data_IF_064312333884
#
_entry.id   IF_064312333884
#
_cell.length_a   1.000
_cell.length_b   1.000
_cell.length_c   1.000
_cell.angle_alpha   90.00
_cell.angle_beta   90.00
_cell.angle_gamma   90.00
#
_symmetry.space_group_name_H-M   'P 1'
#
loop_
_entity.id
_entity.type
_entity.pdbx_description
1 polymer ?
#
# COMPACT_ATOMS: atom_id res chain seq x y z
N UNK A 1 41.33 -3.65 54.37
CA UNK A 1 40.83 -3.15 52.64
C UNK A 1 41.40 -4.28 51.95
N UNK A 2 40.22 -5.25 51.78
CA UNK A 2 40.20 -6.09 50.47
C UNK A 2 38.48 -6.11 50.25
N UNK A 3 38.45 -4.79 49.16
CA UNK A 3 37.11 -5.29 48.46
C UNK A 3 36.48 -6.42 47.68
N UNK A 4 35.69 -7.48 47.93
CA UNK A 4 35.62 -8.23 47.76
C UNK A 4 35.05 -7.65 45.71
N UNK A 5 35.26 -8.62 45.08
CA UNK A 5 35.22 -8.66 43.62
C UNK A 5 33.50 -8.99 43.34
N UNK A 6 33.19 -8.22 43.60
CA UNK A 6 31.72 -8.80 43.24
C UNK A 6 31.37 -8.99 41.25
N UNK A 7 31.22 -10.26 41.25
CA UNK A 7 30.87 -11.32 40.09
C UNK A 7 30.32 -10.43 39.32
N UNK A 8 31.35 -9.71 37.96
CA UNK A 8 30.34 -9.39 36.63
C UNK A 8 29.91 -10.88 36.25
N UNK A 9 28.53 -11.41 36.80
CA UNK A 9 27.60 -12.29 35.89
C UNK A 9 27.59 -12.36 34.99
N UNK A 10 28.51 -12.89 33.74
CA UNK A 10 28.20 -13.73 32.84
C UNK A 10 26.69 -13.15 32.09
N UNK A 11 26.51 -12.51 31.66
CA UNK A 11 25.14 -12.66 30.68
C UNK A 11 25.65 -13.53 29.76
N UNK A 12 25.27 -15.07 29.61
CA UNK A 12 25.40 -16.40 28.42
C UNK A 12 25.34 -15.43 27.58
N UNK A 13 26.25 -15.46 26.41
CA UNK A 13 26.56 -14.76 25.30
C UNK A 13 25.30 -15.38 24.18
N UNK A 14 24.86 -17.10 24.35
CA UNK A 14 24.39 -17.95 23.83
C UNK A 14 22.78 -17.38 24.24
N UNK A 15 22.32 -16.91 25.30
CA UNK A 15 21.24 -16.80 25.38
C UNK A 15 20.53 -15.26 24.68
N UNK A 16 21.61 -14.21 24.65
CA UNK A 16 21.76 -12.78 24.24
C UNK A 16 21.73 -13.37 22.94
N UNK A 17 22.46 -13.60 21.76
CA UNK A 17 22.05 -13.77 20.60
C UNK A 17 21.02 -14.88 20.18
N UNK A 18 20.47 -15.72 20.83
CA UNK A 18 18.56 -16.62 20.33
C UNK A 18 17.42 -15.30 20.67
N UNK A 19 17.85 -14.66 21.35
CA UNK A 19 16.94 -13.30 21.63
C UNK A 19 16.80 -12.47 20.95
N UNK A 20 18.23 -12.33 20.50
CA UNK A 20 18.56 -11.07 19.39
C UNK A 20 17.69 -11.50 18.05
N UNK A 21 18.20 -12.77 17.73
CA UNK A 21 17.99 -12.98 16.40
C UNK A 21 16.54 -13.41 16.45
N UNK A 22 15.72 -13.68 17.19
CA UNK A 22 14.09 -13.99 17.14
C UNK A 22 13.72 -12.59 17.12
N UNK A 23 14.15 -11.51 17.69
CA UNK A 23 13.84 -10.22 17.13
C UNK A 23 13.68 -9.51 15.82
N UNK A 24 14.93 -10.40 15.56
CA UNK A 24 15.27 -9.54 13.95
C UNK A 24 13.88 -10.35 13.06
N UNK A 25 13.99 -11.66 13.48
CA UNK A 25 13.07 -12.50 12.90
C UNK A 25 11.72 -11.77 12.62
N UNK A 26 11.12 -11.59 14.17
CA UNK A 26 9.96 -10.77 14.10
C UNK A 26 10.10 -9.89 13.50
N UNK A 27 10.69 -8.58 13.34
CA UNK A 27 10.82 -7.70 12.89
C UNK A 27 10.93 -7.79 11.15
N UNK A 28 11.26 -8.52 10.87
CA UNK A 28 11.22 -8.93 9.06
C UNK A 28 10.10 -9.41 8.92
N UNK A 29 9.32 -10.43 9.41
CA UNK A 29 8.06 -11.13 9.60
C UNK A 29 7.08 -9.89 9.64
N UNK A 30 7.03 -8.77 10.13
CA UNK A 30 6.33 -7.13 10.65
C UNK A 30 6.31 -6.49 9.69
N UNK A 31 7.41 -6.49 8.57
CA UNK A 31 7.99 -5.77 7.39
C UNK A 31 7.00 -6.36 5.88
N UNK A 32 7.12 -7.80 5.88
CA UNK A 32 6.64 -8.45 5.24
C UNK A 32 5.25 -8.44 5.20
N UNK A 33 4.64 -8.75 6.07
CA UNK A 33 2.79 -8.18 6.62
C UNK A 33 2.76 -6.84 6.00
N UNK A 34 3.38 -5.75 6.76
CA UNK A 34 3.41 -4.42 6.29
C UNK A 34 3.01 -4.33 4.79
N UNK A 35 4.32 -4.87 3.70
CA UNK A 35 4.22 -4.86 2.52
C UNK A 35 2.87 -5.66 1.97
N UNK A 36 2.46 -7.06 2.53
CA UNK A 36 1.74 -7.47 1.67
C UNK A 36 0.08 -6.55 1.75
N UNK A 37 0.27 -6.25 3.11
CA UNK A 37 -0.98 -5.26 3.40
C UNK A 37 -1.36 -4.04 2.32
N UNK A 38 0.39 -3.51 1.86
CA UNK A 38 -0.01 -2.14 1.38
C UNK A 38 -0.17 -2.85 -0.32
N UNK A 39 0.79 -3.65 -0.82
CA UNK A 39 0.63 -4.27 -2.26
C UNK A 39 -0.82 -4.49 -3.17
N UNK A 40 -1.38 -5.85 -2.18
CA UNK A 40 -2.56 -6.26 -2.05
C UNK A 40 -3.67 -5.38 -2.60
N UNK A 41 -3.82 -3.75 -1.63
CA UNK A 41 -4.84 -2.90 -1.67
C UNK A 41 -4.24 -2.23 -2.65
N UNK A 42 -3.13 -1.66 -3.22
CA UNK A 42 -2.54 -0.70 -3.90
C UNK A 42 -2.40 -1.53 -5.26
N UNK A 43 -2.22 -3.01 -5.27
CA UNK A 43 -1.94 -3.26 -6.53
C UNK A 43 -0.83 -3.12 -7.54
N UNK A 44 0.37 -2.65 -6.72
CA UNK A 44 1.35 -2.43 -6.70
C UNK A 44 2.50 -3.14 -6.14
N UNK A 45 3.60 -3.48 -6.91
CA UNK A 45 5.19 -3.91 -6.10
C UNK A 45 5.90 -2.68 -5.39
N UNK A 46 5.88 -2.92 -4.18
CA UNK A 46 6.64 -2.02 -3.54
C UNK A 46 8.59 -2.15 -3.63
N UNK A 47 9.02 -1.27 -4.07
CA UNK A 47 10.77 -1.46 -3.69
C UNK A 47 11.28 -2.61 -2.41
N UNK A 48 12.13 -3.40 -3.01
CA UNK A 48 12.73 -3.70 -1.81
C UNK A 48 13.12 -3.64 -0.43
N UNK A 49 13.15 -1.73 -0.22
CA UNK A 49 13.63 -1.71 0.75
C UNK A 49 12.11 -0.76 1.34
N UNK A 50 11.31 -1.03 1.92
CA UNK A 50 9.96 -0.59 2.24
C UNK A 50 10.17 0.27 3.34
N UNK A 51 11.14 0.73 3.89
CA UNK A 51 11.37 1.64 4.77
C UNK A 51 11.40 2.84 4.40
N UNK A 52 12.38 2.67 3.22
CA UNK A 52 12.69 4.17 2.60
C UNK A 52 11.25 4.35 2.03
N UNK A 53 10.20 3.65 1.41
CA UNK A 53 9.07 4.06 1.06
C UNK A 53 8.05 4.63 1.91
N UNK A 54 8.38 3.78 3.63
CA UNK A 54 7.36 4.34 3.92
C UNK A 54 7.46 5.71 4.56
N UNK A 55 8.84 5.74 4.76
CA UNK A 55 9.96 7.27 5.55
C UNK A 55 9.13 8.85 4.65
N UNK A 56 8.81 8.58 3.19
CA UNK A 56 8.02 9.62 2.55
C UNK A 56 6.72 9.79 2.28
N UNK A 57 6.48 8.89 3.01
CA UNK A 57 4.78 9.19 3.36
C UNK A 57 4.09 8.74 1.83
N UNK A 58 4.85 9.00 0.80
CA UNK A 58 4.10 8.90 -0.02
C UNK A 58 3.44 7.79 -0.47
N UNK A 59 3.52 6.19 -0.88
CA UNK A 59 2.40 5.24 -0.29
C UNK A 59 2.02 5.51 0.31
N UNK A 60 1.86 5.57 1.50
CA UNK A 60 1.30 5.71 2.77
C UNK A 60 0.04 6.69 2.48
N UNK A 61 -0.11 7.80 1.94
CA UNK A 61 -1.04 8.98 1.52
C UNK A 61 -1.97 7.90 -0.06
N UNK A 62 -1.11 7.09 -0.91
CA UNK A 62 -1.51 6.49 -2.35
C UNK A 62 -3.04 5.63 -1.33
N UNK A 63 -2.05 4.70 -0.64
CA UNK A 63 -3.11 3.68 0.55
C UNK A 63 -4.36 4.55 1.12
N UNK A 64 -4.27 5.49 1.83
CA UNK A 64 -5.53 6.42 2.42
C UNK A 64 -6.42 6.69 1.46
N UNK A 65 -5.87 7.06 0.10
CA UNK A 65 -6.82 8.04 -0.95
C UNK A 65 -7.35 6.40 -2.17
N UNK A 66 -6.53 5.39 -1.43
CA UNK A 66 -7.35 4.16 -2.14
C UNK A 66 -8.36 3.42 -1.68
N UNK A 67 -8.59 3.56 -0.19
CA UNK A 67 -9.65 3.70 0.68
C UNK A 67 -10.75 4.07 0.91
N UNK A 68 -10.32 5.77 0.50
CA UNK A 68 -10.75 6.85 0.52
C UNK A 68 -10.91 7.97 -0.38
N UNK A 69 -11.15 7.48 -1.67
CA UNK A 69 -10.86 8.84 -2.28
C UNK A 69 -10.87 10.26 -2.02
N UNK A 70 -9.58 11.00 -2.51
CA UNK A 70 -9.42 12.39 -1.82
C UNK A 70 -9.51 12.73 -0.78
N UNK A 71 -9.31 11.51 0.24
CA UNK A 71 -8.55 11.77 1.71
C UNK A 71 -7.61 12.67 1.80
N UNK A 72 -6.25 12.22 1.05
CA UNK A 72 -5.19 13.07 1.08
C UNK A 72 -5.78 14.09 -0.69
N UNK A 73 -5.74 15.41 -0.63
CA UNK A 73 -5.51 16.22 -1.43
C UNK A 73 -4.41 16.18 -2.67
N UNK A 74 -3.50 16.53 -1.89
CA UNK A 74 -2.22 16.88 -2.63
C UNK A 74 -1.06 15.97 -2.08
N UNK A 75 0.29 15.06 -2.88
CA UNK A 75 0.40 14.13 -2.42
C UNK A 75 2.22 14.57 -3.05
N UNK A 76 3.21 15.14 -2.27
CA UNK A 76 4.41 15.53 -2.97
C UNK A 76 5.46 14.16 -3.31
N UNK A 77 5.30 13.91 -4.36
CA UNK A 77 6.12 12.69 -5.33
C UNK A 77 7.32 13.11 -5.30
N UNK A 78 8.06 12.07 -5.78
CA UNK A 78 9.81 12.37 -6.24
C UNK A 78 9.48 13.29 -7.72
N UNK A 79 10.49 13.63 -8.36
CA UNK A 79 10.52 13.62 -9.76
C UNK A 79 11.68 13.02 -9.99
N UNK A 80 11.57 12.33 -12.00
CA UNK A 80 12.50 11.56 -12.30
C UNK A 80 14.05 12.62 -12.16
N UNK A 81 14.29 13.48 -12.28
CA UNK A 81 15.47 14.64 -12.30
C UNK A 81 15.21 14.90 -10.78
N UNK A 82 14.63 14.52 -9.78
CA UNK A 82 15.13 15.31 -8.73
C UNK A 82 14.68 13.63 -7.36
N UNK A 83 15.20 12.82 -7.59
CA UNK A 83 14.82 11.47 -7.03
C UNK A 83 14.64 11.20 -5.37
N UNK A 84 14.58 12.62 -4.59
CA UNK A 84 14.58 12.47 -3.36
C UNK A 84 13.77 13.77 -3.11
N UNK A 85 12.97 13.58 -2.40
CA UNK A 85 12.20 14.45 -1.69
C UNK A 85 13.06 15.04 -0.54
N UNK A 86 12.93 16.50 -0.30
CA UNK A 86 13.47 17.26 0.77
C UNK A 86 12.58 16.38 2.26
N UNK A 87 13.15 16.41 3.77
CA UNK A 87 12.71 16.21 4.52
C UNK A 87 11.58 17.06 5.16
N UNK A 88 11.19 18.30 4.17
CA UNK A 88 9.79 18.87 4.75
C UNK A 88 8.93 18.34 3.98
N UNK A 89 9.10 18.03 2.51
CA UNK A 89 7.91 17.43 1.37
C UNK A 89 7.47 15.71 2.39
N UNK A 90 8.67 15.13 3.03
CA UNK A 90 8.07 13.73 3.38
C UNK A 90 7.26 14.10 4.86
N UNK A 91 7.82 15.10 5.75
CA UNK A 91 6.73 15.46 6.66
C UNK A 91 5.40 16.18 6.56
N UNK A 92 5.01 16.37 5.37
CA UNK A 92 4.44 16.63 4.44
C UNK A 92 2.89 16.05 4.46
N UNK A 93 3.71 14.56 3.65
CA UNK A 93 2.71 13.86 3.43
C UNK A 93 2.57 12.55 4.44
N UNK A 94 3.36 12.35 5.53
CA UNK A 94 3.17 12.09 6.78
C UNK A 94 1.99 12.44 7.53
N UNK A 95 2.19 14.10 8.41
CA UNK A 95 1.10 14.63 8.26
C UNK A 95 -0.75 14.29 7.51
N UNK A 96 -0.58 14.40 6.60
CA UNK A 96 -1.30 14.90 5.61
C UNK A 96 -2.07 13.09 5.84
N UNK A 97 -1.02 12.36 5.60
CA UNK A 97 -1.81 10.90 5.66
C UNK A 97 -2.45 10.68 6.83
N UNK A 98 -1.55 11.04 8.19
CA UNK A 98 -1.99 10.45 9.39
C UNK A 98 -3.75 11.28 10.00
N UNK A 99 -3.62 12.89 9.37
CA UNK A 99 -5.10 13.86 9.01
C UNK A 99 -6.01 13.10 8.19
N UNK A 100 -5.65 12.19 7.25
CA UNK A 100 -6.66 11.07 6.53
C UNK A 100 -7.17 10.21 7.04
N UNK A 101 -6.37 9.15 7.80
CA UNK A 101 -6.56 8.22 8.77
C UNK A 101 -7.72 8.98 9.77
N UNK A 102 -7.96 9.98 10.30
CA UNK A 102 -8.66 10.46 11.82
C UNK A 102 -9.70 11.00 11.32
N UNK A 103 -9.59 11.46 9.78
CA UNK A 103 -11.02 11.73 8.96
C UNK A 103 -11.77 10.53 8.64
N UNK A 104 -11.18 9.48 8.12
CA UNK A 104 -11.57 8.49 8.12
C UNK A 104 -12.37 7.34 9.22
N UNK A 105 -11.44 7.91 10.00
CA UNK A 105 -12.19 7.25 11.56
C UNK A 105 -11.56 5.70 12.19
N UNK A 106 -10.20 6.21 11.65
CA UNK A 106 -9.44 5.31 12.41
C UNK A 106 -9.34 5.76 13.95
N UNK A 107 -9.41 5.31 14.82
CA UNK A 107 -9.08 5.81 16.24
C UNK A 107 -7.80 6.01 16.43
N UNK A 108 -7.68 6.75 17.54
CA UNK A 108 -6.56 7.95 18.35
C UNK A 108 -5.65 6.78 18.55
N UNK A 109 -6.33 5.88 19.30
CA UNK A 109 -5.25 4.72 19.96
C UNK A 109 -5.06 3.72 18.89
N UNK A 110 -5.24 4.02 17.68
CA UNK A 110 -4.33 2.71 16.89
C UNK A 110 -3.65 4.04 15.36
N UNK A 111 -3.57 4.70 16.07
CA UNK A 111 -2.89 6.39 15.18
C UNK A 111 -1.34 6.23 15.75
N UNK A 112 -0.25 5.73 14.91
CA UNK A 112 1.11 6.15 14.62
C UNK A 112 1.35 7.88 14.91
N UNK A 113 2.32 7.84 15.64
CA UNK A 113 3.04 9.49 15.78
C UNK A 113 3.74 9.89 14.38
N UNK A 114 3.73 10.65 13.79
CA UNK A 114 4.84 10.81 12.57
C UNK A 114 5.96 10.48 12.73
N UNK A 115 6.73 10.93 13.97
CA UNK A 115 8.26 10.25 14.71
C UNK A 115 7.90 8.86 13.78
N UNK A 116 7.05 7.87 14.33
CA UNK A 116 7.27 6.42 14.30
C UNK A 116 6.96 6.07 12.99
N UNK A 117 6.48 7.01 12.09
CA UNK A 117 6.31 6.46 10.79
C UNK A 117 7.72 6.76 9.94
N UNK A 118 8.48 8.09 10.40
CA UNK A 118 9.97 8.74 9.96
C UNK A 118 11.22 7.78 10.19
N UNK A 119 11.02 7.05 11.73
CA UNK A 119 11.54 6.16 12.16
C UNK A 119 11.89 4.91 11.81
N UNK A 120 10.45 4.28 11.15
CA UNK A 120 10.54 2.92 10.79
C UNK A 120 9.72 2.08 11.81
N UNK A 121 9.25 2.73 13.23
CA UNK A 121 8.58 1.98 13.90
C UNK A 121 7.65 1.21 13.73
N UNK A 122 8.15 -0.25 13.10
CA UNK A 122 7.03 -1.66 12.48
C UNK A 122 5.86 -1.37 12.94
N UNK A 123 5.82 -1.36 14.55
CA UNK A 123 4.48 -2.10 15.22
C UNK A 123 3.39 -0.88 15.13
N UNK A 124 3.91 0.30 15.44
CA UNK A 124 2.77 1.45 15.38
C UNK A 124 2.05 1.18 14.04
N UNK A 125 3.24 1.49 13.34
CA UNK A 125 2.84 2.33 11.87
C UNK A 125 1.73 0.66 11.20
N UNK A 126 2.28 -0.47 11.36
CA UNK A 126 1.29 -1.41 11.06
C UNK A 126 0.31 -1.90 11.80
N UNK A 127 -0.22 -1.37 12.91
CA UNK A 127 -1.65 -1.37 13.48
C UNK A 127 -1.99 -0.24 12.88
N UNK A 128 -1.51 1.22 12.76
CA UNK A 128 -2.48 2.09 11.92
C UNK A 128 -2.67 2.28 10.38
N UNK A 129 -1.92 1.23 9.65
CA UNK A 129 -2.37 0.51 8.62
C UNK A 129 -3.25 -0.68 8.09
N UNK A 130 -3.02 -1.64 9.17
CA UNK A 130 -4.02 -2.33 9.34
C UNK A 130 -5.36 -1.92 9.68
N UNK A 131 -5.46 -0.67 10.66
CA UNK A 131 -6.92 0.08 11.00
C UNK A 131 -7.52 0.59 10.25
N UNK A 132 -6.66 1.37 9.28
CA UNK A 132 -7.01 2.01 7.97
C UNK A 132 -7.31 1.28 7.21
N UNK A 133 -7.17 -0.28 6.48
CA UNK A 133 -7.40 -1.08 5.39
C UNK A 133 -8.24 -2.00 6.09
N UNK A 134 -8.90 -1.74 7.43
CA UNK A 134 -10.57 -2.25 7.52
C UNK A 134 -11.38 -1.56 6.89
N UNK A 135 -11.32 -0.50 6.88
CA UNK A 135 -12.56 0.40 6.27
C UNK A 135 -12.33 0.20 4.45
N UNK A 136 -11.69 -0.31 4.35
CA UNK A 136 -11.91 -0.79 2.50
C UNK A 136 -13.15 -1.97 2.45
N UNK A 137 -13.17 -3.07 3.22
CA UNK A 137 -14.36 -3.80 3.58
C UNK A 137 -15.86 -3.34 3.38
N UNK A 138 -16.07 -2.32 4.11
CA UNK A 138 -16.92 -1.15 4.35
C UNK A 138 -17.85 -0.96 2.69
N UNK A 139 -17.08 -0.03 2.37
CA UNK A 139 -17.14 0.00 1.14
C UNK A 139 -18.35 -0.65 0.11
N UNK A 140 -17.64 -2.14 -0.03
CA UNK A 140 -17.73 -3.14 -0.73
C UNK A 140 -19.22 -3.71 -0.19
N UNK A 141 -19.55 -3.21 0.92
CA UNK A 141 -21.42 -3.83 1.05
C UNK A 141 -22.22 -2.59 1.13
N UNK A 142 -21.73 -1.72 0.75
CA UNK A 142 -22.67 -0.42 1.13
C UNK A 142 -23.38 -0.19 -0.60
N UNK A 143 -22.91 -0.92 -1.91
CA UNK A 143 -23.59 -0.74 -3.23
C UNK A 143 -24.43 -2.24 -3.54
N UNK A 144 -25.01 -2.63 -2.17
CA UNK A 144 -25.71 -3.63 -2.48
C UNK A 144 -27.03 -3.17 -1.62
N UNK A 145 -26.82 -2.32 -0.66
CA UNK A 145 -28.22 -1.82 -0.04
C UNK A 145 -28.85 -0.67 -0.51
N UNK A 146 -28.58 -0.53 -1.86
CA UNK A 146 -29.54 0.81 -2.75
C UNK A 146 -30.09 0.07 -3.59
N UNK A 147 -30.17 -1.03 -3.53
CA UNK A 147 -31.14 -1.70 -4.84
C UNK A 147 -32.61 -1.97 -4.08
N UNK A 148 -32.44 -2.11 -2.90
CA UNK A 148 -33.78 -2.65 -2.19
C UNK A 148 -34.45 -1.32 -1.94
N UNK A 149 -34.55 -0.40 -1.54
CA UNK A 149 -35.29 0.91 -1.01
C UNK A 149 -36.10 1.34 -2.23
N UNK A 150 -36.57 1.34 -3.25
CA UNK A 150 -37.90 1.61 -3.81
C UNK A 150 -38.80 1.14 -4.21
N UNK A 151 -39.65 0.79 -3.00
CA UNK A 151 -41.12 0.03 -3.52
C UNK A 151 -42.67 1.11 -4.11
N UNK A 152 -42.87 0.39 -5.08
CA UNK A 152 -43.83 1.48 -5.83
C UNK A 152 -45.42 2.15 -5.66
N UNK A 153 -45.61 3.10 -5.84
CA UNK A 153 -46.96 3.99 -6.30
C UNK A 153 -47.54 4.61 -7.53
N UNK A 154 -48.80 3.72 -7.57
CA UNK A 154 -48.71 3.62 -8.93
C UNK A 154 -49.25 4.68 -9.57
N UNK A 155 -49.42 4.92 -11.40
CA UNK A 155 -50.80 5.09 -12.17
C UNK A 155 -51.06 6.57 -12.81
N UNK A 156 -51.16 7.09 -14.06
CA UNK A 156 -50.50 6.53 -14.97
C UNK A 156 -50.69 8.06 -16.24
N UNK A 157 -50.73 7.21 -17.46
CA UNK A 157 -50.66 7.96 -18.68
C UNK A 157 -50.61 9.52 -18.60
N UNK A 158 -49.82 10.17 -20.24
CA UNK A 158 -49.62 9.39 -21.09
C UNK A 158 -48.97 10.67 -22.45
N UNK A 159 -48.51 10.09 -23.17
CA UNK A 159 -47.71 10.64 -25.00
C UNK A 159 -46.43 10.89 -24.74
N UNK A 160 -45.70 10.47 -25.57
CA UNK A 160 -43.83 10.87 -25.98
C UNK A 160 -44.12 11.18 -27.15
N UNK A 161 -43.31 11.52 -28.21
CA UNK A 161 -42.13 11.77 -28.12
C UNK A 161 -41.35 13.00 -28.52
N UNK A 162 -40.12 13.33 -28.39
CA UNK A 162 -39.13 13.83 -29.43
C UNK A 162 -37.67 14.08 -28.68
N UNK A 163 -36.69 13.00 -28.93
CA UNK A 163 -35.41 13.20 -29.71
C UNK A 163 -35.10 14.61 -28.97
N UNK A 164 -33.84 14.36 -28.15
CA UNK A 164 -32.28 14.22 -28.68
C UNK A 164 -31.34 13.50 -27.43
N UNK A 165 -30.37 12.46 -27.51
CA UNK A 165 -29.79 12.16 -26.74
C UNK A 165 -28.31 12.11 -27.52
N UNK A 166 -27.65 13.16 -27.37
CA UNK A 166 -26.15 12.60 -27.46
C UNK A 166 -25.52 11.98 -27.22
N UNK A 167 -24.92 10.59 -27.78
CA UNK A 167 -24.43 9.62 -26.87
C UNK A 167 -22.46 10.04 -27.19
N UNK A 168 -21.69 9.93 -26.08
CA UNK A 168 -20.53 9.85 -25.93
C UNK A 168 -20.30 8.40 -25.35
N UNK A 169 -19.87 7.36 -26.54
CA UNK A 169 -20.01 5.82 -25.95
C UNK A 169 -18.56 5.96 -25.83
N UNK A 170 -18.51 4.96 -24.44
CA UNK A 170 -17.08 4.88 -23.70
C UNK A 170 -17.00 3.19 -23.90
N UNK A 171 -16.34 2.81 -24.63
CA UNK A 171 -15.59 1.67 -25.65
C UNK A 171 -15.69 0.49 -23.78
N UNK A 172 -16.34 -0.76 -24.54
CA UNK A 172 -15.82 -1.86 -23.49
C UNK A 172 -14.72 -2.52 -23.02
N UNK A 173 -14.77 -2.92 -21.76
CA UNK A 173 -13.73 -2.74 -21.22
C UNK A 173 -12.47 -4.37 -21.79
N UNK A 174 -12.77 -4.22 -22.95
CA UNK A 174 -12.78 -6.04 -23.08
C UNK A 174 -11.24 -5.46 -23.84
N UNK A 175 -10.37 -4.28 -23.87
CA UNK A 175 -8.97 -3.87 -24.25
C UNK A 175 -7.32 -4.46 -23.40
N UNK A 176 -8.39 -3.87 -22.00
CA UNK A 176 -7.39 -4.18 -20.98
C UNK A 176 -6.55 -5.33 -20.69
N UNK A 177 -7.50 -6.42 -21.03
CA UNK A 177 -6.71 -7.74 -21.21
C UNK A 177 -5.47 -8.44 -22.00
N UNK A 178 -6.08 -7.58 -23.11
CA UNK A 178 -4.79 -7.94 -24.36
C UNK A 178 -3.22 -7.19 -24.02
N UNK A 179 -3.36 -6.22 -23.28
CA UNK A 179 -1.98 -5.51 -23.06
C UNK A 179 -1.55 -6.11 -21.88
N UNK A 180 -2.25 -7.20 -20.70
CA UNK A 180 -1.24 -7.84 -19.76
C UNK A 180 -0.46 -8.94 -20.83
N UNK A 181 -1.48 -9.89 -21.95
CA UNK A 181 -1.37 -10.87 -22.57
C UNK A 181 0.29 -11.04 -23.41
N UNK A 182 -0.49 -9.59 -24.39
CA UNK A 182 0.11 -9.00 -25.13
C UNK A 182 2.11 -8.81 -24.02
N UNK A 183 2.35 -7.84 -23.29
CA UNK A 183 3.64 -7.99 -22.41
C UNK A 183 3.81 -8.64 -21.97
N UNK A 184 3.50 -9.36 -21.53
CA UNK A 184 3.28 -11.55 -20.89
C UNK A 184 4.18 -12.51 -21.93
N UNK A 185 3.99 -11.86 -23.25
CA UNK A 185 3.96 -13.00 -24.14
C UNK A 185 5.33 -12.35 -24.79
N UNK A 186 5.68 -11.12 -24.88
CA UNK A 186 6.71 -10.34 -25.55
C UNK A 186 8.00 -10.63 -24.34
N UNK A 187 7.75 -10.63 -22.94
CA UNK A 187 9.00 -11.22 -21.74
C UNK A 187 9.11 -12.58 -21.96
N UNK A 188 8.20 -13.66 -22.50
CA UNK A 188 8.76 -15.30 -22.55
C UNK A 188 9.16 -14.78 -23.64
N UNK A 189 9.04 -14.44 -25.03
CA UNK A 189 9.73 -14.20 -26.18
C UNK A 189 11.27 -14.14 -25.98
N UNK A 190 11.59 -13.02 -25.52
CA UNK A 190 12.59 -12.21 -25.18
C UNK A 190 13.58 -12.94 -24.37
N UNK A 191 12.94 -13.99 -23.15
CA UNK A 191 13.85 -14.53 -22.17
C UNK A 191 14.09 -15.80 -23.60
N UNK A 192 13.34 -16.32 -24.04
CA UNK A 192 13.90 -17.35 -25.27
C UNK A 192 14.59 -17.31 -25.54
N UNK A 193 14.80 -15.81 -26.46
CA UNK A 193 15.89 -15.63 -27.30
C UNK A 193 17.28 -15.08 -26.70
N UNK A 194 17.65 -14.79 -25.61
CA UNK A 194 18.32 -14.49 -24.52
C UNK A 194 18.96 -16.02 -24.35
N UNK A 195 18.12 -17.10 -24.15
CA UNK A 195 18.44 -18.41 -23.77
C UNK A 195 19.39 -18.55 -25.08
N UNK A 196 18.79 -18.96 -26.40
CA UNK A 196 18.89 -19.11 -27.41
C UNK A 196 20.48 -18.87 -27.78
N UNK A 197 20.67 -17.49 -27.45
CA UNK A 197 21.69 -16.40 -28.02
C UNK A 197 22.81 -17.20 -27.13
N UNK A 198 22.47 -17.27 -25.67
CA UNK A 198 23.75 -17.82 -24.58
C UNK A 198 23.97 -19.11 -25.10
N UNK A 199 23.06 -20.16 -25.29
CA UNK A 199 23.33 -21.50 -25.92
C UNK A 199 24.21 -21.70 -27.04
N UNK A 200 23.74 -20.53 -27.56
CA UNK A 200 24.59 -20.28 -29.15
C UNK A 200 25.99 -20.49 -28.75
N UNK A 201 26.31 -19.05 -27.81
CA UNK A 201 27.98 -18.20 -27.05
C UNK A 201 28.53 -19.30 -26.95
N UNK A 202 27.45 -20.68 -26.05
CA UNK A 202 28.54 -21.50 -25.21
C UNK A 202 29.00 -22.68 -26.59
N UNK A 203 28.43 -22.78 -28.21
CA UNK A 203 28.87 -23.80 -28.37
C UNK A 203 29.27 -23.32 -29.96
N UNK A 204 30.18 -22.17 -29.93
CA UNK A 204 30.84 -21.36 -30.88
C UNK A 204 32.04 -21.04 -30.26
#
# INVERSE_FOLDING_TARGET
>A
FLRTHKSLESVDPQFTMRRKMEQLREELELMEQLRDLIESRLKVVLPEDLSSSLMDGVVLCHLANHIRPRSVASIHVPSPAVPKLSMAKCRRNVENFLDACKKIGVSESSLCSPYDITQCRLQPVHGTVRALVAFDTSAVNRKQDEAMSASPASCGSSQTPSVVSVTTQTPPPAWQVWDIIGSSLVHILCLVLLFVAYSWSELT
#
